data_IF_695395247360
#
_entry.id   IF_695395247360
#
_cell.length_a   1.000
_cell.length_b   1.000
_cell.length_c   1.000
_cell.angle_alpha   90.00
_cell.angle_beta   90.00
_cell.angle_gamma   90.00
#
_symmetry.space_group_name_H-M   'P 1'
#
loop_
_entity.id
_entity.type
_entity.pdbx_description
1 polymer ?
#
# COMPACT_ATOMS: atom_id res chain seq x y z
N UNK A 1 42.41 -2.68 5.03
CA UNK A 1 41.78 -2.55 3.23
C UNK A 1 40.73 -3.93 3.86
N UNK A 2 39.34 -2.85 3.41
CA UNK A 2 37.73 -3.90 4.16
C UNK A 2 37.45 -4.04 2.76
N UNK A 3 36.78 -5.23 2.73
CA UNK A 3 36.01 -5.28 1.84
C UNK A 3 34.64 -4.84 1.74
N UNK A 4 34.09 -4.17 0.74
CA UNK A 4 32.68 -4.14 0.88
C UNK A 4 31.82 -5.24 0.27
N UNK A 5 31.11 -5.92 1.04
CA UNK A 5 30.33 -6.75 0.45
C UNK A 5 29.08 -6.23 -0.23
N UNK A 6 28.51 -6.23 -1.28
CA UNK A 6 28.12 -6.24 -2.59
C UNK A 6 26.62 -6.77 -1.66
N UNK A 7 25.68 -6.11 -1.81
CA UNK A 7 24.39 -6.38 -1.42
C UNK A 7 23.77 -6.84 -2.88
N UNK A 8 23.59 -8.02 -3.25
CA UNK A 8 22.88 -8.31 -4.39
C UNK A 8 21.10 -8.29 -4.00
N UNK A 9 20.82 -7.28 -5.26
CA UNK A 9 19.32 -7.30 -5.41
C UNK A 9 18.71 -8.30 -5.82
N UNK A 10 17.95 -8.62 -4.94
CA UNK A 10 16.95 -9.83 -4.45
C UNK A 10 15.66 -9.86 -5.89
N UNK A 11 16.25 -9.99 -7.19
CA UNK A 11 15.23 -10.70 -8.10
C UNK A 11 14.37 -11.96 -7.99
N UNK A 12 13.01 -11.69 -7.80
CA UNK A 12 11.89 -12.70 -7.85
C UNK A 12 11.62 -13.15 -9.06
N UNK A 13 11.70 -14.25 -9.58
CA UNK A 13 11.44 -14.65 -11.10
C UNK A 13 9.74 -14.09 -11.25
N UNK A 14 9.49 -14.03 -12.64
CA UNK A 14 8.04 -13.22 -13.20
C UNK A 14 7.62 -14.51 -13.43
N UNK A 15 7.06 -15.65 -13.01
CA UNK A 15 6.04 -17.00 -13.22
C UNK A 15 4.68 -16.58 -13.77
N UNK A 16 4.68 -16.44 -14.73
CA UNK A 16 3.36 -16.26 -15.76
C UNK A 16 2.51 -17.69 -14.86
N UNK A 17 1.71 -17.90 -14.54
CA UNK A 17 0.95 -19.00 -14.20
C UNK A 17 -0.95 -19.21 -14.85
N UNK A 18 -1.17 -19.66 -15.73
CA UNK A 18 -2.53 -19.52 -16.68
C UNK A 18 -3.24 -20.67 -15.83
N UNK A 19 -4.04 -20.33 -14.84
CA UNK A 19 -4.89 -21.09 -13.59
C UNK A 19 -6.24 -21.01 -14.40
N UNK A 20 -6.80 -22.36 -14.78
CA UNK A 20 -7.71 -22.80 -15.10
C UNK A 20 -9.28 -22.39 -14.41
N UNK A 21 -9.97 -22.53 -14.61
CA UNK A 21 -11.73 -21.88 -14.11
C UNK A 21 -12.10 -22.72 -12.97
N UNK A 22 -11.68 -22.91 -11.80
CA UNK A 22 -12.23 -23.51 -10.33
C UNK A 22 -13.08 -22.66 -9.63
N UNK A 23 -14.07 -22.47 -9.50
CA UNK A 23 -15.21 -21.74 -8.84
C UNK A 23 -14.48 -21.69 -7.45
N UNK A 24 -14.20 -20.02 -6.76
CA UNK A 24 -13.98 -19.23 -6.25
C UNK A 24 -15.21 -19.43 -5.16
N UNK A 25 -14.91 -19.51 -3.89
CA UNK A 25 -16.32 -19.83 -2.66
C UNK A 25 -15.70 -19.01 -1.71
N UNK A 26 -16.62 -18.34 -1.15
CA UNK A 26 -17.46 -17.45 0.12
C UNK A 26 -16.45 -16.34 1.03
N UNK A 27 -15.37 -15.89 -0.36
CA UNK A 27 -15.38 -13.98 0.13
C UNK A 27 -15.08 -13.51 -0.86
N UNK A 28 -15.56 -12.89 -1.94
CA UNK A 28 -14.81 -11.88 -3.32
C UNK A 28 -15.11 -10.61 -2.44
N UNK A 29 -14.18 -10.09 -2.04
CA UNK A 29 -14.28 -8.86 -1.65
C UNK A 29 -14.08 -7.69 -3.15
N UNK A 30 -15.30 -7.48 -3.41
CA UNK A 30 -15.23 -6.18 -4.57
C UNK A 30 -15.06 -5.10 -4.55
N UNK A 31 -14.27 -4.58 -5.21
CA UNK A 31 -14.71 -3.03 -5.56
C UNK A 31 -14.82 -2.37 -7.17
N UNK A 32 -15.59 -1.51 -7.08
CA UNK A 32 -15.26 -0.85 -8.45
C UNK A 32 -15.30 0.63 -8.90
N UNK A 33 -14.98 0.86 -9.78
CA UNK A 33 -15.13 2.54 -10.32
C UNK A 33 -15.48 2.49 -11.24
N UNK A 34 -15.24 3.92 -12.09
CA UNK A 34 -15.94 4.38 -13.68
C UNK A 34 -15.34 3.11 -14.68
N UNK A 35 -14.18 2.56 -14.52
CA UNK A 35 -13.46 1.89 -16.09
C UNK A 35 -13.34 0.66 -15.41
N UNK A 36 -12.78 0.15 -13.95
CA UNK A 36 -12.94 -1.13 -13.85
C UNK A 36 -13.88 -1.54 -12.43
N UNK A 37 -13.52 -2.95 -12.46
CA UNK A 37 -13.83 -4.07 -11.02
C UNK A 37 -12.77 -4.63 -10.54
N UNK A 38 -12.36 -4.58 -9.60
CA UNK A 38 -11.53 -5.17 -8.88
C UNK A 38 -12.09 -6.21 -8.06
N UNK A 39 -11.83 -7.76 -7.79
CA UNK A 39 -12.62 -9.01 -7.04
C UNK A 39 -10.81 -9.37 -6.54
N UNK A 40 -11.11 -9.82 -4.97
CA UNK A 40 -10.27 -10.11 -4.08
C UNK A 40 -10.50 -11.94 -4.00
N UNK A 41 -10.01 -12.81 -4.13
CA UNK A 41 -10.82 -14.24 -3.78
C UNK A 41 -9.74 -14.96 -3.46
N UNK A 42 -10.31 -15.74 -2.59
CA UNK A 42 -9.24 -16.55 -1.83
C UNK A 42 -9.50 -18.09 -2.77
N UNK A 43 -8.02 -18.80 -2.76
CA UNK A 43 -7.71 -19.59 -3.59
C UNK A 43 -7.65 -21.22 -2.81
N UNK A 44 -9.01 -21.71 -3.36
CA UNK A 44 -9.13 -22.90 -2.50
C UNK A 44 -7.79 -24.01 -2.46
N UNK A 45 -8.24 -24.70 -1.46
CA UNK A 45 -7.72 -26.01 -1.61
C UNK A 45 -5.74 -25.71 -1.31
N UNK A 46 -5.49 -24.33 -0.85
CA UNK A 46 -3.88 -24.48 -0.72
C UNK A 46 -3.73 -24.21 0.79
N UNK A 47 -2.53 -24.99 1.19
CA UNK A 47 -1.87 -24.75 2.58
C UNK A 47 -0.97 -23.15 2.42
N UNK A 48 -1.76 -22.29 1.82
CA UNK A 48 -0.82 -21.04 1.16
C UNK A 48 -1.51 -19.73 1.78
N UNK A 49 -0.46 -19.26 2.28
CA UNK A 49 -1.21 -17.36 2.88
C UNK A 49 -1.50 -16.77 1.53
N UNK A 50 -2.10 -17.06 0.26
CA UNK A 50 -2.42 -16.40 -0.77
C UNK A 50 -3.91 -16.10 -0.96
N UNK A 51 -3.90 -14.72 -1.73
CA UNK A 51 -4.95 -14.59 -2.46
C UNK A 51 -5.02 -14.28 -4.10
N UNK A 52 -5.68 -14.40 -4.57
CA UNK A 52 -5.93 -13.52 -6.06
C UNK A 52 -6.87 -12.51 -6.47
N UNK A 53 -6.06 -11.22 -7.14
CA UNK A 53 -6.90 -10.12 -7.31
C UNK A 53 -6.82 -10.19 -8.43
N UNK A 54 -8.21 -9.46 -9.18
CA UNK A 54 -8.18 -9.84 -10.52
C UNK A 54 -8.82 -8.31 -10.88
N UNK A 55 -7.99 -7.23 -11.20
CA UNK A 55 -8.54 -6.17 -12.01
C UNK A 55 -9.27 -6.01 -13.88
N UNK A 56 -10.55 -6.14 -13.80
CA UNK A 56 -11.28 -6.36 -15.40
C UNK A 56 -11.99 -4.73 -15.67
N UNK A 57 -11.46 -4.07 -16.54
CA UNK A 57 -11.90 -3.27 -16.92
C UNK A 57 -13.08 -3.38 -17.47
N UNK A 58 -14.41 -2.72 -17.31
CA UNK A 58 -15.20 -2.69 -17.60
C UNK A 58 -15.98 -2.71 -19.21
N UNK A 59 -14.98 -2.33 -19.56
CA UNK A 59 -15.40 -2.32 -21.41
C UNK A 59 -14.45 -3.81 -21.59
N UNK A 60 -14.16 -4.35 -21.14
CA UNK A 60 -13.82 -6.23 -21.23
C UNK A 60 -12.56 -5.89 -21.98
N UNK A 61 -11.70 -4.91 -21.92
CA UNK A 61 -10.57 -5.01 -23.10
C UNK A 61 -9.28 -5.50 -21.98
N UNK A 62 -9.38 -5.45 -21.10
CA UNK A 62 -8.49 -5.73 -19.92
C UNK A 62 -8.82 -6.27 -18.86
N UNK A 63 -7.58 -7.15 -18.36
CA UNK A 63 -7.32 -7.67 -17.50
C UNK A 63 -6.30 -8.24 -16.94
N UNK A 64 -6.24 -7.83 -15.73
CA UNK A 64 -5.14 -8.11 -14.80
C UNK A 64 -5.38 -9.42 -14.02
N UNK A 65 -4.63 -10.41 -13.27
CA UNK A 65 -4.72 -11.05 -12.65
C UNK A 65 -3.38 -11.51 -11.67
N UNK A 66 -3.30 -11.30 -10.83
CA UNK A 66 -1.98 -11.41 -9.42
C UNK A 66 -2.55 -11.97 -8.59
N UNK A 67 -1.13 -12.62 -8.28
CA UNK A 67 -1.06 -13.68 -6.62
C UNK A 67 -0.85 -12.66 -5.76
N UNK A 68 -1.23 -12.72 -4.33
CA UNK A 68 -0.20 -11.95 -3.63
C UNK A 68 -0.24 -12.95 -2.03
N UNK A 69 0.99 -13.01 -1.88
CA UNK A 69 1.20 -13.53 -0.74
C UNK A 69 1.30 -12.28 0.53
N UNK A 70 -0.22 -13.13 0.90
CA UNK A 70 -1.09 -12.09 2.26
C UNK A 70 -1.82 -13.22 3.00
N UNK A 71 -2.16 -13.03 3.93
CA UNK A 71 -2.99 -13.80 5.06
C UNK A 71 -4.35 -13.88 4.97
N UNK A 72 -4.91 -14.90 4.18
CA UNK A 72 -6.31 -15.29 4.14
C UNK A 72 -6.78 -15.12 5.28
N UNK A 73 -8.64 -14.79 5.57
CA UNK A 73 -9.06 -14.38 6.69
C UNK A 73 -8.65 -13.47 7.00
N UNK A 74 -7.96 -12.56 6.71
CA UNK A 74 -7.46 -10.78 7.28
C UNK A 74 -7.38 -9.57 6.06
N UNK A 75 -7.13 -10.04 5.28
CA UNK A 75 -6.94 -9.68 3.84
C UNK A 75 -8.53 -8.90 2.99
N UNK A 76 -8.76 -7.61 2.82
CA UNK A 76 -9.67 -7.00 2.46
C UNK A 76 -9.10 -5.55 1.15
N UNK A 77 -9.85 -5.97 0.01
CA UNK A 77 -9.44 -4.31 -0.83
C UNK A 77 -10.49 -3.49 0.22
N UNK A 78 -9.07 -1.99 0.53
CA UNK A 78 -9.14 -1.31 1.48
C UNK A 78 -10.11 -0.09 0.29
N UNK A 79 -9.45 0.00 -0.76
CA UNK A 79 -10.24 1.27 -1.69
C UNK A 79 -9.34 0.61 -3.06
N UNK A 80 -10.29 1.55 -4.46
CA UNK A 80 -9.68 1.11 -5.89
C UNK A 80 -10.42 2.36 -6.06
N UNK A 81 -8.76 3.16 -7.65
CA UNK A 81 -9.21 4.24 -8.43
C UNK A 81 -9.16 3.58 -9.43
N UNK A 82 -9.14 4.45 -10.77
CA UNK A 82 -8.35 4.11 -11.94
C UNK A 82 -7.17 3.93 -12.22
N UNK A 83 -6.34 4.12 -10.90
CA UNK A 83 -4.35 3.87 -11.15
C UNK A 83 -4.22 2.31 -10.16
N UNK A 84 -4.94 2.24 -9.64
CA UNK A 84 -4.92 0.91 -9.01
C UNK A 84 -5.91 0.80 -8.20
N UNK A 85 -5.31 -0.59 -7.63
CA UNK A 85 -6.82 -1.10 -6.13
C UNK A 85 -5.85 -1.89 -5.15
N UNK A 86 -6.02 -1.35 -3.79
CA UNK A 86 -5.35 -1.62 -2.53
C UNK A 86 -5.67 -3.00 -1.76
N UNK A 87 -4.92 -3.52 -1.62
CA UNK A 87 -5.32 -4.70 -0.82
C UNK A 87 -4.38 -4.67 0.39
N UNK A 88 -4.96 -4.78 1.99
CA UNK A 88 -4.73 -4.45 3.35
C UNK A 88 -4.60 -5.43 3.93
N UNK A 89 -3.69 -5.89 4.94
CA UNK A 89 -3.86 -7.13 5.69
C UNK A 89 -2.57 -6.61 6.69
N UNK A 90 -3.00 -7.50 7.83
CA UNK A 90 -2.50 -7.42 8.89
C UNK A 90 -0.79 -7.89 8.83
N UNK A 91 0.26 -7.57 9.39
CA UNK A 91 1.81 -8.08 9.74
C UNK A 91 2.04 -8.46 10.66
N UNK A 92 0.85 -8.47 11.90
CA UNK A 92 1.64 -8.86 13.44
C UNK A 92 1.97 -7.63 14.25
N UNK A 93 1.30 -7.47 15.30
CA UNK A 93 1.12 -6.37 16.31
C UNK A 93 0.62 -5.61 15.36
N UNK A 94 1.13 -4.06 15.74
CA UNK A 94 0.51 -3.17 15.44
C UNK A 94 0.36 -3.09 13.53
N UNK A 95 1.20 -3.64 13.43
CA UNK A 95 1.79 -3.35 11.70
C UNK A 95 0.24 -3.75 10.82
N UNK A 96 -0.07 -3.09 9.85
CA UNK A 96 -0.74 -2.84 8.69
C UNK A 96 -0.24 -2.92 6.94
N UNK A 97 0.09 -3.52 6.84
CA UNK A 97 0.43 -3.99 4.95
C UNK A 97 -0.91 -3.42 4.20
N UNK A 98 -0.38 -2.79 3.25
CA UNK A 98 -0.69 -2.29 2.06
C UNK A 98 -0.11 -2.45 0.70
N UNK A 99 -0.79 -3.90 0.16
CA UNK A 99 -0.62 -3.92 -1.80
C UNK A 99 -1.26 -3.04 -2.95
N UNK A 100 -0.37 -2.37 -3.46
CA UNK A 100 -0.89 -1.44 -4.43
C UNK A 100 -0.98 -2.01 -6.03
N UNK A 101 -1.68 -2.53 -6.52
CA UNK A 101 -1.67 -3.47 -7.87
C UNK A 101 -2.28 -2.26 -8.93
N UNK A 102 -0.82 -2.05 -9.39
CA UNK A 102 -1.51 -1.07 -10.55
C UNK A 102 -2.38 -1.30 -11.79
N UNK A 103 -3.06 -0.69 -12.33
CA UNK A 103 -3.98 -0.52 -13.62
C UNK A 103 -2.91 -0.96 -14.73
N UNK A 104 -1.99 -0.35 -15.00
CA UNK A 104 -0.80 -0.16 -16.04
C UNK A 104 0.00 -1.27 -15.94
N UNK A 105 -0.30 -2.26 -16.87
CA UNK A 105 0.54 -3.98 -16.78
C UNK A 105 1.94 -3.45 -16.91
N UNK A 106 2.42 -2.78 -17.09
CA UNK A 106 4.10 -2.57 -17.15
C UNK A 106 4.64 -1.91 -16.05
N UNK A 107 3.24 -1.36 -15.10
CA UNK A 107 4.16 -0.84 -13.75
C UNK A 107 3.73 -2.30 -12.82
N UNK A 108 5.26 -2.66 -11.79
CA UNK A 108 5.35 -3.41 -10.62
C UNK A 108 4.43 -2.92 -9.54
N UNK A 109 3.72 -3.90 -8.87
CA UNK A 109 3.33 -3.71 -7.71
C UNK A 109 3.66 -3.28 -6.76
N UNK A 110 3.11 -2.12 -5.74
CA UNK A 110 4.09 -1.74 -4.81
C UNK A 110 3.53 -2.54 -2.84
N UNK A 111 4.59 -2.31 -2.33
CA UNK A 111 4.00 -3.05 -0.73
C UNK A 111 4.46 -1.63 0.12
N UNK A 112 3.52 -1.42 0.94
CA UNK A 112 4.10 -0.18 1.78
C UNK A 112 3.52 -1.03 3.46
N UNK A 113 4.39 -1.44 4.63
CA UNK A 113 4.31 -1.83 5.89
C UNK A 113 3.68 -0.74 6.47
N UNK A 114 3.25 -0.09 7.80
CA UNK A 114 2.91 0.35 8.54
C UNK A 114 2.35 1.68 7.53
N UNK A 115 1.61 1.78 6.59
CA UNK A 115 0.86 2.73 5.78
C UNK A 115 -0.26 3.24 6.49
N UNK A 116 -0.18 4.56 5.85
CA UNK A 116 -1.30 5.51 5.66
C UNK A 116 -1.64 6.02 4.68
N UNK A 117 -3.33 6.24 4.74
CA UNK A 117 -4.14 7.03 3.77
C UNK A 117 -3.99 8.43 4.14
N UNK A 118 -3.79 9.15 2.54
CA UNK A 118 -3.75 10.80 2.99
C UNK A 118 -5.42 10.76 2.40
N UNK A 119 -5.99 11.48 3.52
CA UNK A 119 -7.76 11.43 3.35
C UNK A 119 -8.08 12.15 2.30
N UNK A 120 -7.87 12.97 1.49
CA UNK A 120 -8.24 13.71 0.36
C UNK A 120 -7.20 13.78 -1.05
N UNK A 121 -6.59 12.75 -0.52
CA UNK A 121 -5.27 12.60 -1.90
C UNK A 121 -5.14 11.27 -2.12
N UNK A 122 -5.55 10.32 -3.19
CA UNK A 122 -5.54 8.83 -2.61
C UNK A 122 -3.93 8.76 -3.75
N UNK A 123 -3.68 9.79 -4.68
CA UNK A 123 -2.19 9.32 -4.77
C UNK A 123 -0.99 9.62 -4.15
N UNK A 124 -1.04 10.04 -3.35
CA UNK A 124 0.18 9.81 -2.24
C UNK A 124 -0.56 9.26 -0.76
N UNK A 125 0.64 8.74 -0.29
CA UNK A 125 0.97 7.64 0.54
C UNK A 125 1.93 7.84 1.82
N UNK A 126 1.36 7.68 3.05
CA UNK A 126 2.30 7.91 4.21
C UNK A 126 2.97 6.65 4.61
N UNK A 127 4.43 6.18 4.94
CA UNK A 127 4.07 4.69 5.40
C UNK A 127 6.02 4.84 6.31
N UNK A 128 6.35 3.73 7.03
CA UNK A 128 7.36 3.76 7.72
C UNK A 128 8.01 2.80 6.83
N UNK A 129 9.55 2.96 6.55
CA UNK A 129 10.14 1.56 6.17
C UNK A 129 11.16 1.58 7.05
N UNK A 130 11.65 0.17 7.29
CA UNK A 130 12.38 -0.17 7.60
C UNK A 130 12.34 -0.16 9.64
N UNK A 131 11.13 0.10 9.69
CA UNK A 131 10.91 -0.35 11.37
C UNK A 131 11.78 1.16 12.09
N UNK A 132 12.00 2.02 11.38
CA UNK A 132 12.59 3.56 11.33
C UNK A 132 11.74 4.86 11.72
N UNK A 133 10.75 4.49 13.14
CA UNK A 133 9.27 5.11 13.45
C UNK A 133 9.44 6.34 13.67
N UNK A 134 11.14 7.19 13.53
CA UNK A 134 11.35 8.68 13.53
C UNK A 134 11.11 9.28 12.22
N UNK A 135 10.80 8.56 11.04
CA UNK A 135 10.98 9.18 9.39
C UNK A 135 9.53 8.58 9.21
N UNK A 136 8.72 9.43 8.52
CA UNK A 136 7.29 9.25 7.76
C UNK A 136 8.04 9.76 6.39
N UNK A 137 7.57 8.40 5.39
CA UNK A 137 8.03 8.31 4.01
C UNK A 137 6.65 9.13 3.08
N UNK A 138 6.70 10.17 2.43
CA UNK A 138 5.74 10.89 1.96
C UNK A 138 5.63 10.25 0.31
N UNK A 139 5.22 9.12 -0.21
CA UNK A 139 5.60 8.86 -1.45
C UNK A 139 4.16 9.33 -2.55
N UNK A 140 4.56 9.98 -3.22
CA UNK A 140 3.76 10.52 -4.76
C UNK A 140 3.46 9.15 -5.95
N UNK A 141 2.44 8.34 -6.02
CA UNK A 141 2.07 7.32 -7.50
C UNK A 141 2.26 8.03 -8.57
N UNK A 142 2.49 8.96 -9.16
CA UNK A 142 2.25 9.81 -10.28
C UNK A 142 3.81 9.70 -10.90
N UNK A 143 4.44 10.43 -9.78
CA UNK A 143 5.82 10.51 -10.33
C UNK A 143 7.15 9.94 -9.88
N UNK A 144 6.62 8.42 -9.04
CA UNK A 144 6.97 7.57 -8.01
C UNK A 144 8.32 8.31 -7.24
N UNK A 145 8.43 10.01 -6.55
CA UNK A 145 8.98 10.93 -6.14
C UNK A 145 8.44 10.62 -4.49
N UNK A 146 9.33 10.55 -3.60
CA UNK A 146 9.40 10.43 -2.20
C UNK A 146 9.71 11.23 -1.38
N UNK A 147 9.02 11.92 -0.87
CA UNK A 147 9.95 13.11 0.96
C UNK A 147 9.44 12.13 2.12
N UNK A 148 10.83 12.67 2.41
CA UNK A 148 11.08 12.28 3.81
C UNK A 148 10.89 13.23 4.86
N UNK A 149 10.49 12.46 5.79
CA UNK A 149 9.68 13.54 7.13
C UNK A 149 10.20 13.15 8.52
N UNK A 150 10.09 13.91 9.29
CA UNK A 150 11.24 13.89 10.52
C UNK A 150 9.90 13.39 11.53
N UNK A 151 9.63 12.67 12.45
CA UNK A 151 8.50 12.61 13.25
C UNK A 151 8.68 12.02 14.16
N UNK A 152 10.20 12.47 14.61
CA UNK A 152 11.20 11.67 16.10
C UNK A 152 10.35 12.02 17.42
N UNK A 153 9.10 13.46 16.95
CA UNK A 153 8.55 13.68 18.64
C UNK A 153 7.05 13.08 18.56
N UNK A 154 6.94 12.22 17.64
CA UNK A 154 5.68 11.85 17.59
C UNK A 154 5.55 10.76 18.45
N UNK A 155 4.48 10.31 18.80
CA UNK A 155 4.69 9.61 20.11
C UNK A 155 4.72 7.70 19.84
N UNK A 156 5.81 7.52 20.42
CA UNK A 156 6.76 6.02 19.94
C UNK A 156 5.77 4.61 20.14
N UNK A 157 4.44 4.86 21.06
CA UNK A 157 3.58 3.84 21.50
C UNK A 157 2.36 4.44 19.87
N UNK A 158 2.16 5.06 19.39
CA UNK A 158 1.43 5.28 18.22
C UNK A 158 1.94 4.45 16.87
N UNK A 159 3.42 3.79 16.89
CA UNK A 159 3.49 2.43 15.80
C UNK A 159 3.77 4.03 14.53
N UNK A 160 4.10 4.64 14.68
CA UNK A 160 3.80 5.67 13.62
C UNK A 160 2.49 6.28 12.73
N UNK A 161 1.69 5.99 13.56
CA UNK A 161 -0.09 6.45 13.28
C UNK A 161 -0.10 7.63 13.79
N UNK A 162 -0.30 8.28 12.53
CA UNK A 162 -1.07 10.03 12.87
C UNK A 162 -3.06 10.13 12.86
N UNK A 163 -2.96 10.70 13.91
CA UNK A 163 -4.64 11.01 13.69
C UNK A 163 -5.07 11.00 12.63
N UNK A 164 -4.74 11.93 12.11
CA UNK A 164 -4.84 12.46 10.54
C UNK A 164 -4.00 13.19 9.76
N UNK A 165 -4.03 12.55 8.22
CA UNK A 165 -2.95 13.44 7.43
C UNK A 165 -3.63 13.51 6.20
N UNK A 166 -3.52 15.01 5.52
CA UNK A 166 -4.40 15.52 4.47
C UNK A 166 -3.36 16.54 3.80
N UNK A 167 -4.24 17.05 2.19
CA UNK A 167 -3.47 17.85 1.71
C UNK A 167 -3.79 18.97 1.36
N UNK A 168 -3.85 20.20 1.36
CA UNK A 168 -4.12 21.21 1.56
C UNK A 168 -3.66 21.95 0.73
N UNK A 169 -3.47 22.18 -0.63
CA UNK A 169 -2.73 23.11 -1.96
C UNK A 169 -1.26 22.57 -1.90
N UNK A 170 -0.26 23.09 -1.91
CA UNK A 170 1.28 22.50 -2.39
C UNK A 170 1.13 21.79 -0.40
N UNK A 171 0.47 21.78 0.52
CA UNK A 171 1.46 21.21 1.89
C UNK A 171 0.43 19.94 2.82
N UNK A 172 1.14 19.50 3.24
CA UNK A 172 0.81 18.74 3.71
C UNK A 172 0.76 18.51 5.06
N UNK A 173 -0.24 18.38 6.03
CA UNK A 173 -0.92 18.68 7.07
C UNK A 173 -0.96 17.08 8.04
N UNK A 174 -0.21 17.35 8.58
CA UNK A 174 0.10 15.76 9.77
C UNK A 174 -0.50 16.23 11.26
N UNK A 175 -1.84 15.65 11.76
CA UNK A 175 -2.69 15.92 13.00
C UNK A 175 -1.60 14.26 14.23
N UNK A 176 -1.03 14.48 15.09
CA UNK A 176 -0.32 13.51 15.54
C UNK A 176 -0.38 13.89 16.85
N UNK A 177 -0.32 13.31 18.40
CA UNK A 177 0.15 13.00 19.51
C UNK A 177 1.19 13.04 19.52
N UNK A 178 2.26 13.65 20.35
CA UNK A 178 3.35 13.62 20.49
C UNK A 178 3.22 12.92 22.08
N UNK A 179 5.05 12.10 21.82
CA UNK A 179 5.73 11.63 23.10
C UNK A 179 4.70 11.88 24.82
N UNK A 180 4.64 13.25 24.88
CA UNK A 180 3.97 14.20 25.83
C UNK A 180 2.54 14.02 26.29
N UNK A 181 2.10 13.69 25.27
CA UNK A 181 0.26 13.41 24.97
C UNK A 181 -0.18 14.83 24.80
N UNK A 182 0.46 15.42 24.07
CA UNK A 182 -0.01 16.98 23.61
C UNK A 182 -0.30 16.58 21.96
N UNK A 183 -1.19 17.06 21.36
CA UNK A 183 -1.57 17.20 19.95
C UNK A 183 -0.83 18.06 19.93
N UNK A 184 -0.28 18.06 18.43
CA UNK A 184 0.73 19.00 17.17
C UNK A 184 -0.06 19.22 15.94
N UNK A 185 0.08 19.86 14.90
CA UNK A 185 -0.05 19.90 13.84
C UNK A 185 1.32 20.30 13.17
N UNK A 186 1.65 19.68 12.33
CA UNK A 186 3.16 19.73 11.29
C UNK A 186 2.51 20.07 9.68
N UNK A 187 2.87 20.83 9.29
CA UNK A 187 2.91 21.45 7.99
C UNK A 187 4.07 20.90 7.08
N UNK A 188 3.90 20.74 6.06
CA UNK A 188 5.59 19.71 5.71
C UNK A 188 4.95 20.05 3.66
N UNK A 189 5.89 21.43 3.24
CA UNK A 189 6.13 21.85 1.48
C UNK A 189 5.68 20.41 0.65
N UNK A 190 5.08 20.22 -0.03
CA UNK A 190 5.16 19.31 -1.21
C UNK A 190 5.45 19.45 -2.31
N UNK A 191 6.33 20.52 -3.08
CA UNK A 191 6.56 20.90 -3.92
C UNK A 191 7.63 20.01 -4.73
N UNK A 192 8.37 19.05 -3.61
CA UNK A 192 9.60 18.97 -4.88
C UNK A 192 8.77 17.16 -5.23
N UNK A 193 7.91 16.67 -4.74
CA UNK A 193 6.88 15.63 -4.93
C UNK A 193 5.63 15.97 -5.73
N UNK A 194 5.12 16.79 -6.15
CA UNK A 194 4.01 17.57 -6.90
C UNK A 194 3.96 17.21 -8.75
#
# INVERSE_FOLDING_TARGET
>A
MTSKKQIDSVKFPETVYIISDKKYLDSVFKCENNKFISELEEIPNRNSNAYKITITSKNGQNKITKLLDTPPRMSHINYCNELYTVVGFPCGGPCYSRVFIFTDKNRPNEQYSYSQKIENNQNIIAYIKDEVFEKLIIHNFLNSKELIVDISDSNMWNYGQMDSILVKKNNLILYYECDNKKNKIKTIDLKTIL
#
